data_IF_189826402171
#
_entry.id   IF_189826402171
#
_cell.length_a   1.000
_cell.length_b   1.000
_cell.length_c   1.000
_cell.angle_alpha   90.00
_cell.angle_beta   90.00
_cell.angle_gamma   90.00
#
_symmetry.space_group_name_H-M   'P 1'
#
loop_
_entity.id
_entity.type
_entity.pdbx_description
1 polymer ?
#
# COMPACT_ATOMS: atom_id res chain seq x y z
N UNK A 1 -0.36 5.85 23.84
CA UNK A 1 -0.22 6.72 22.76
C UNK A 1 -1.63 7.08 22.38
N UNK A 2 -1.64 8.08 21.46
CA UNK A 2 -2.95 7.93 21.05
C UNK A 2 -3.95 6.91 20.38
N UNK A 3 -5.11 6.88 20.86
CA UNK A 3 -5.96 6.26 20.77
C UNK A 3 -5.93 5.36 19.04
N UNK A 4 -5.63 6.64 18.38
CA UNK A 4 -5.55 6.44 16.43
C UNK A 4 -4.64 5.71 16.71
N UNK A 5 -2.80 6.04 16.94
CA UNK A 5 -1.70 5.07 16.38
C UNK A 5 -2.25 3.32 17.13
N UNK A 6 -2.79 3.16 18.22
CA UNK A 6 -3.23 1.66 18.29
C UNK A 6 -4.17 1.53 17.33
N UNK A 7 -4.98 2.06 17.13
CA UNK A 7 -5.71 1.50 15.72
C UNK A 7 -5.65 1.56 14.69
N UNK A 8 -4.21 2.08 14.18
CA UNK A 8 -2.94 2.20 12.56
C UNK A 8 -2.60 0.97 13.10
N UNK A 9 -2.11 0.93 14.53
CA UNK A 9 -1.17 -0.56 14.28
C UNK A 9 -2.04 -1.92 14.34
N UNK A 10 -2.91 -1.51 14.97
CA UNK A 10 -3.94 -2.88 14.72
C UNK A 10 -4.31 -3.24 13.14
N UNK A 11 -4.50 -1.92 12.49
CA UNK A 11 -5.09 -2.01 10.94
C UNK A 11 -3.75 -2.35 10.17
N UNK A 12 -2.66 -1.87 10.04
CA UNK A 12 -1.84 -2.42 9.82
C UNK A 12 -1.43 -3.81 10.11
N UNK A 13 -1.30 -4.27 11.44
CA UNK A 13 -0.85 -6.05 11.80
C UNK A 13 -2.15 -6.49 10.89
N UNK A 14 -3.33 -6.57 11.00
CA UNK A 14 -4.44 -7.21 10.10
C UNK A 14 -4.57 -7.49 8.80
N UNK A 15 -4.33 -6.39 8.10
CA UNK A 15 -4.88 -6.02 6.45
C UNK A 15 -3.30 -5.38 5.59
N UNK A 16 -1.93 -5.29 6.18
CA UNK A 16 -0.73 -5.44 5.49
C UNK A 16 -0.19 -6.90 5.89
N UNK A 17 0.18 -7.41 4.76
CA UNK A 17 0.34 -8.82 5.03
C UNK A 17 2.08 -9.00 5.13
N UNK A 18 2.58 -8.55 3.77
CA UNK A 18 3.88 -8.83 3.55
C UNK A 18 4.43 -7.32 2.90
N UNK A 19 5.54 -6.80 2.69
CA UNK A 19 6.54 -6.12 2.04
C UNK A 19 7.18 -7.25 0.50
N UNK A 20 6.47 -6.72 -0.57
CA UNK A 20 6.71 -7.74 -1.72
C UNK A 20 7.24 -6.53 -3.25
N UNK A 21 8.35 -5.31 -2.77
CA UNK A 21 8.72 -4.80 -3.76
C UNK A 21 9.45 -5.98 -4.74
N UNK A 22 10.31 -6.87 -4.60
CA UNK A 22 11.20 -7.63 -5.32
C UNK A 22 10.01 -8.60 -6.27
N UNK A 23 9.21 -9.04 -5.56
CA UNK A 23 7.96 -9.64 -6.14
C UNK A 23 7.73 -8.93 -7.60
N UNK A 24 7.67 -7.51 -7.33
CA UNK A 24 6.63 -6.77 -8.22
C UNK A 24 7.77 -6.38 -9.32
N UNK A 25 8.98 -5.83 -9.28
CA UNK A 25 10.05 -5.76 -10.07
C UNK A 25 9.73 -6.97 -10.80
N UNK A 26 10.60 -8.37 -10.47
CA UNK A 26 9.94 -9.25 -10.81
C UNK A 26 8.89 -9.69 -11.92
N UNK A 27 7.77 -9.00 -11.47
CA UNK A 27 6.53 -9.30 -12.45
C UNK A 27 6.43 -8.40 -13.38
N UNK A 28 7.05 -7.03 -13.09
CA UNK A 28 7.56 -6.10 -14.25
C UNK A 28 8.41 -6.36 -15.37
N UNK A 29 9.69 -6.89 -15.11
CA UNK A 29 10.73 -7.33 -16.02
C UNK A 29 10.08 -8.43 -16.66
N UNK A 30 9.31 -9.25 -16.36
CA UNK A 30 8.29 -10.72 -17.04
C UNK A 30 7.25 -10.37 -17.29
N UNK A 31 7.14 -8.71 -17.80
CA UNK A 31 5.47 -8.05 -18.53
C UNK A 31 4.39 -8.92 -18.13
N UNK A 32 4.62 -9.07 -16.56
CA UNK A 32 2.90 -9.38 -16.04
C UNK A 32 2.54 -8.34 -15.15
N UNK A 33 2.83 -7.22 -15.36
CA UNK A 33 2.68 -5.61 -14.54
C UNK A 33 3.15 -4.86 -15.26
N UNK A 34 2.70 -3.88 -15.34
CA UNK A 34 2.73 -2.43 -16.05
C UNK A 34 3.98 -1.72 -15.35
N UNK A 35 5.04 -1.25 -15.96
CA UNK A 35 6.01 -0.54 -15.50
C UNK A 35 5.07 0.62 -15.77
N UNK A 36 4.39 1.49 -15.74
CA UNK A 36 3.35 2.16 -15.70
C UNK A 36 3.05 2.68 -14.18
N UNK A 37 2.92 1.36 -13.30
CA UNK A 37 2.53 1.78 -12.02
C UNK A 37 3.76 1.88 -11.32
N UNK A 38 5.06 1.62 -11.62
CA UNK A 38 6.29 2.45 -10.75
C UNK A 38 6.26 4.24 -10.35
N UNK A 39 5.54 4.86 -12.04
CA UNK A 39 5.78 6.39 -11.88
C UNK A 39 4.23 6.64 -12.19
N UNK A 40 3.18 6.62 -11.29
CA UNK A 40 2.09 6.85 -11.49
C UNK A 40 1.59 7.92 -12.41
N UNK A 41 0.94 8.73 -12.95
CA UNK A 41 0.65 9.92 -13.75
C UNK A 41 -0.01 10.85 -12.60
N UNK A 42 0.22 10.48 -10.95
CA UNK A 42 0.27 11.82 -10.10
C UNK A 42 1.73 12.49 -9.95
N UNK A 43 2.50 11.93 -10.66
CA UNK A 43 4.08 12.09 -10.33
C UNK A 43 4.81 11.57 -9.09
N UNK A 44 3.99 10.77 -7.91
CA UNK A 44 4.78 10.30 -6.80
C UNK A 44 5.01 8.91 -7.23
N UNK A 45 6.24 8.96 -7.20
CA UNK A 45 7.01 7.81 -7.24
C UNK A 45 6.89 6.65 -6.15
N UNK A 46 6.23 5.11 -6.57
CA UNK A 46 6.49 4.00 -5.68
C UNK A 46 7.73 3.86 -4.96
N UNK A 47 7.71 3.75 -4.06
CA UNK A 47 8.84 3.37 -3.27
C UNK A 47 8.66 1.32 -3.07
N UNK A 48 8.20 1.19 -2.32
CA UNK A 48 7.88 -0.10 -1.11
C UNK A 48 6.28 -0.62 -2.04
N UNK A 49 6.12 -1.99 -2.25
CA UNK A 49 5.10 -2.34 -2.74
C UNK A 49 4.78 -3.29 -1.43
N UNK A 50 3.36 -3.08 -0.65
CA UNK A 50 3.11 -3.89 0.15
C UNK A 50 1.73 -4.88 -0.03
N UNK A 51 1.78 -5.71 -0.18
CA UNK A 51 0.66 -7.14 -0.46
C UNK A 51 -0.14 -7.03 0.67
N UNK A 52 -1.71 -6.38 0.49
CA UNK A 52 -2.50 -5.86 1.38
C UNK A 52 -4.24 -6.48 0.95
N UNK A 53 -4.97 -6.63 2.20
CA UNK A 53 -6.25 -7.25 2.08
C UNK A 53 -7.14 -6.75 1.19
N UNK A 54 -7.93 -7.06 0.66
CA UNK A 54 -8.87 -6.16 -0.60
C UNK A 54 -9.43 -5.67 0.33
N UNK A 55 -10.11 -5.81 1.92
CA UNK A 55 -10.59 -4.10 2.53
C UNK A 55 -9.86 -3.36 2.93
N UNK A 56 -8.25 -3.27 2.80
CA UNK A 56 -7.42 -2.62 3.11
C UNK A 56 -7.28 -1.83 1.47
N UNK A 57 -6.94 -2.39 0.45
CA UNK A 57 -7.31 -1.62 -1.12
C UNK A 57 -7.86 -0.67 -1.30
N UNK A 58 -9.35 -1.18 -0.98
CA UNK A 58 -10.41 -0.55 -0.89
C UNK A 58 -10.79 0.87 -0.43
N UNK A 59 -10.10 0.77 0.94
CA UNK A 59 -9.56 2.09 1.55
C UNK A 59 -8.75 3.12 1.27
N UNK A 60 -6.99 2.53 0.46
CA UNK A 60 -6.46 3.02 0.02
C UNK A 60 -6.84 3.70 -1.12
N UNK A 61 -7.74 2.76 -1.97
CA UNK A 61 -7.85 3.70 -3.59
C UNK A 61 -8.90 4.82 -3.06
N UNK A 62 -9.92 4.87 -2.05
CA UNK A 62 -10.30 6.25 -1.51
C UNK A 62 -9.56 7.18 -1.24
N UNK A 63 -8.70 6.85 -0.39
CA UNK A 63 -7.39 7.83 -0.48
C UNK A 63 -6.88 8.54 -1.92
N UNK A 64 -6.93 7.60 -2.87
CA UNK A 64 -5.96 8.07 -4.16
C UNK A 64 -4.50 7.35 -3.88
N UNK A 65 -4.25 5.98 -2.95
CA UNK A 65 -3.25 5.51 -3.21
C UNK A 65 -3.08 4.97 -4.58
N UNK A 66 -1.55 4.39 -4.78
CA UNK A 66 -1.81 3.17 -6.06
C UNK A 66 -1.61 1.60 -6.12
N UNK A 67 -2.81 1.65 -6.00
CA UNK A 67 -3.09 -0.18 -5.72
C UNK A 67 -2.68 -0.89 -7.47
N UNK A 68 -1.99 -1.78 -7.03
CA UNK A 68 -2.27 -2.97 -8.17
C UNK A 68 -2.84 -3.98 -7.99
N UNK A 69 -4.11 -4.50 -8.92
CA UNK A 69 -4.91 -5.64 -8.82
C UNK A 69 -5.22 -6.83 -9.49
N UNK A 70 -3.86 -7.40 -9.65
CA UNK A 70 -3.22 -8.14 -10.35
C UNK A 70 -3.13 -9.66 -9.94
N UNK A 71 -3.27 -10.88 -11.04
CA UNK A 71 -3.28 -12.11 -10.31
C UNK A 71 -4.03 -12.89 -9.15
N UNK A 72 -4.95 -11.83 -8.67
CA UNK A 72 -5.61 -11.91 -7.61
C UNK A 72 -5.08 -11.46 -6.06
N UNK A 73 -3.96 -10.75 -6.22
CA UNK A 73 -3.17 -10.07 -5.23
C UNK A 73 -3.79 -8.48 -5.68
N UNK A 74 -3.42 -7.95 -4.02
CA UNK A 74 -3.92 -6.51 -4.15
C UNK A 74 -2.67 -5.89 -3.57
N UNK A 75 -1.70 -5.02 -4.11
CA UNK A 75 -0.36 -4.58 -3.94
C UNK A 75 -0.67 -2.76 -3.61
N UNK A 76 -0.27 -2.20 -2.30
CA UNK A 76 -0.25 -1.02 -2.44
C UNK A 76 1.03 -0.45 -2.30
N UNK A 77 1.36 0.63 -3.64
CA UNK A 77 2.34 1.03 -3.75
C UNK A 77 2.17 2.67 -2.84
N UNK A 78 3.40 2.45 -1.72
CA UNK A 78 3.39 2.89 -0.75
C UNK A 78 4.98 4.31 -1.67
N UNK A 79 4.39 5.51 -1.35
CA UNK A 79 5.17 6.85 -1.74
C UNK A 79 6.72 6.71 -0.70
N UNK A 80 6.32 6.31 0.95
CA UNK A 80 7.53 6.55 1.79
C UNK A 80 8.00 5.13 2.18
N UNK A 81 8.88 5.21 2.68
CA UNK A 81 9.92 4.48 2.88
C UNK A 81 10.75 4.37 4.22
N UNK A 82 10.99 3.34 5.27
CA UNK A 82 11.86 3.00 6.11
C UNK A 82 11.02 3.39 7.23
N UNK A 83 10.11 4.31 7.22
CA UNK A 83 9.35 4.22 8.60
C UNK A 83 8.14 2.87 8.55
N UNK A 84 7.68 2.47 10.30
CA UNK A 84 6.41 1.91 10.04
C UNK A 84 5.07 2.00 9.81
N UNK A 85 4.75 0.84 9.05
CA UNK A 85 3.08 1.35 8.14
C UNK A 85 2.10 1.63 8.74
N UNK A 86 2.56 1.52 10.24
CA UNK A 86 0.87 2.40 11.31
C UNK A 86 1.32 3.45 11.45
N UNK A 87 2.56 4.17 11.75
CA UNK A 87 3.04 5.33 10.82
C UNK A 87 2.63 6.36 9.90
N UNK A 88 2.30 5.48 9.08
CA UNK A 88 2.00 5.97 7.27
C UNK A 88 0.80 7.30 7.84
N UNK A 89 0.89 7.90 6.93
CA UNK A 89 -0.36 8.81 7.06
C UNK A 89 -2.03 8.94 6.70
N UNK A 90 -1.58 7.69 5.75
CA UNK A 90 -2.80 7.50 4.83
C UNK A 90 -3.31 6.43 5.69
N UNK A 91 -2.57 5.70 6.55
CA UNK A 91 -3.01 4.35 7.30
C UNK A 91 -3.71 5.44 8.80
N UNK A 92 -3.15 6.32 9.67
CA UNK A 92 -4.03 7.08 10.39
C UNK A 92 -5.11 7.92 9.48
N UNK A 93 -5.23 8.50 8.16
CA UNK A 93 -6.66 9.22 7.82
C UNK A 93 -7.65 7.58 7.83
N UNK A 94 -7.43 6.51 7.29
CA UNK A 94 -8.29 5.42 7.20
C UNK A 94 -8.76 5.12 8.67
N UNK A 95 -8.36 5.24 9.64
CA UNK A 95 -9.02 4.98 10.92
C UNK A 95 -9.62 5.93 11.54
N UNK A 96 -9.46 7.70 11.15
CA UNK A 96 -10.09 8.62 11.17
C UNK A 96 -11.32 9.04 10.79
N UNK A 97 -11.18 7.97 9.65
CA UNK A 97 -12.54 8.11 8.77
C UNK A 97 -13.55 6.94 8.85
N UNK A 98 -13.45 6.11 9.85
CA UNK A 98 -14.08 4.88 10.44
C UNK A 98 -14.78 5.40 11.91
#
# INVERSE_FOLDING_TARGET
MSTIQEQARRLADLHVLWGQSSVIDELIQAGRIDEEFIYPFNGEEVLEWWLVTPWLADRLREQGETIIDELGSHWWGRTSSGQAIYMDHVIEQICEDN
#
